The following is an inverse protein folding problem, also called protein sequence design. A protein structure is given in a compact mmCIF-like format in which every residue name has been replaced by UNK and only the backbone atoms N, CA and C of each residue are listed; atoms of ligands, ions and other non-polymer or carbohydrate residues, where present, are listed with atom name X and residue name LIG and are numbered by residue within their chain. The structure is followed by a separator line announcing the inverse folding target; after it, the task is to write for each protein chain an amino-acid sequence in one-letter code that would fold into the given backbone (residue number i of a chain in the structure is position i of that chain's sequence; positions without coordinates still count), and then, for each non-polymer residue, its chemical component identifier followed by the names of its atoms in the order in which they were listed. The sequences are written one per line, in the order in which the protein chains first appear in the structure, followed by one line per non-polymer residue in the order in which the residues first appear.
data_IF_155154605848
#
_entry.id   IF_155154605848
#
_cell.length_a   1.000
_cell.length_b   1.000
_cell.length_c   1.000
_cell.angle_alpha   90.00
_cell.angle_beta   90.00
_cell.angle_gamma   90.00
#
_symmetry.space_group_name_H-M   'P 1'
#
loop_
_entity.id
_entity.type
_entity.pdbx_description
1 polymer ?
#
# COMPACT_ATOMS: atom_id res chain seq x y z
N UNK A 1 -7.87 19.72 14.28
CA UNK A 1 -6.25 20.83 14.03
C UNK A 1 -5.60 19.60 13.14
N UNK A 2 -5.02 20.62 11.99
CA UNK A 2 -4.40 20.12 11.57
C UNK A 2 -2.95 19.41 11.55
N UNK A 3 -2.07 18.72 11.90
CA UNK A 3 -0.81 17.96 12.52
C UNK A 3 0.24 18.10 11.34
N UNK A 4 1.19 19.13 11.71
CA UNK A 4 2.31 19.40 10.91
C UNK A 4 3.12 18.57 10.06
N UNK A 5 3.47 17.34 10.90
CA UNK A 5 4.20 16.17 10.82
C UNK A 5 3.64 15.43 9.78
N UNK A 6 2.11 15.44 9.75
CA UNK A 6 1.08 14.80 8.80
C UNK A 6 1.16 15.45 7.34
N UNK A 7 1.17 16.79 7.22
CA UNK A 7 0.99 17.73 6.21
C UNK A 7 2.35 17.74 5.13
N UNK A 8 3.18 17.72 6.32
CA UNK A 8 4.71 17.53 5.76
C UNK A 8 5.07 16.17 5.04
N UNK A 9 4.65 14.96 5.16
CA UNK A 9 4.36 13.59 4.63
C UNK A 9 3.67 13.45 3.32
N UNK A 10 2.49 14.19 3.74
CA UNK A 10 1.73 13.84 2.32
C UNK A 10 1.98 15.02 0.96
N UNK A 11 3.00 16.04 1.75
CA UNK A 11 3.83 16.75 0.59
C UNK A 11 4.87 16.36 0.02
N UNK A 12 5.75 15.33 0.97
CA UNK A 12 6.83 14.88 0.61
C UNK A 12 6.21 13.06 0.00
N UNK A 13 4.99 12.94 -0.56
CA UNK A 13 4.78 11.64 -0.85
C UNK A 13 5.64 11.73 -2.16
N UNK A 14 6.43 10.51 -2.46
CA UNK A 14 6.70 10.07 -3.78
C UNK A 14 5.76 10.03 -5.06
N UNK A 15 4.71 9.22 -4.42
CA UNK A 15 4.27 8.47 -5.50
C UNK A 15 2.83 7.86 -4.74
N UNK A 16 1.52 7.65 -5.14
CA UNK A 16 0.52 7.03 -4.59
C UNK A 16 0.56 5.60 -5.57
N UNK A 17 0.22 4.28 -5.43
CA UNK A 17 -0.31 3.04 -5.79
C UNK A 17 -1.35 3.59 -6.79
N UNK A 18 -1.66 2.40 -7.51
CA UNK A 18 -2.77 2.58 -8.81
C UNK A 18 -4.10 2.67 -8.59
N UNK A 19 -4.05 1.56 -7.43
CA UNK A 19 -5.37 1.32 -6.36
C UNK A 19 -5.78 2.37 -4.95
N UNK A 20 -5.26 3.02 -5.05
CA UNK A 20 -5.55 4.13 -4.05
C UNK A 20 -5.84 5.50 -4.21
N UNK A 21 -7.17 5.77 -3.98
CA UNK A 21 -7.19 7.10 -4.31
C UNK A 21 -7.15 8.15 -3.10
N UNK A 22 -6.55 9.14 -2.99
CA UNK A 22 -6.31 10.10 -1.94
C UNK A 22 -6.74 11.84 -2.45
N UNK A 23 -7.60 12.55 -1.58
CA UNK A 23 -7.37 13.69 -1.26
C UNK A 23 -6.99 14.18 -0.36
N UNK A 24 -5.89 14.95 -0.07
CA UNK A 24 -5.16 15.88 0.21
C UNK A 24 -5.73 17.21 1.62
N UNK A 25 -7.01 17.51 0.92
CA UNK A 25 -7.11 19.14 1.02
C UNK A 25 -8.23 18.49 2.67
N UNK A 26 -8.61 17.37 2.35
CA UNK A 26 -9.66 16.32 3.67
C UNK A 26 -9.03 15.24 4.18
N UNK A 27 -7.61 15.10 3.69
CA UNK A 27 -6.44 13.85 4.16
C UNK A 27 -7.72 12.62 3.85
N UNK A 28 -8.34 12.26 3.31
CA UNK A 28 -9.23 11.03 3.21
C UNK A 28 -8.83 9.94 1.99
N UNK A 29 -8.37 8.98 2.16
CA UNK A 29 -8.24 8.31 0.86
C UNK A 29 -9.30 7.01 1.46
N UNK A 30 -8.95 6.53 -0.19
CA UNK A 30 -10.16 5.03 -0.06
C UNK A 30 -9.59 3.93 -1.45
N UNK A 31 -9.70 2.86 -1.26
CA UNK A 31 -9.23 2.16 -2.25
C UNK A 31 -10.41 1.69 -3.57
N UNK A 32 -9.58 2.31 -4.50
CA UNK A 32 -10.63 2.47 -6.06
C UNK A 32 -10.69 0.84 -6.53
N UNK A 33 -10.04 0.00 -6.48
CA UNK A 33 -9.86 -1.25 -6.80
C UNK A 33 -8.65 -2.25 -5.39
N UNK A 34 -9.29 -3.80 -5.74
CA UNK A 34 -8.08 -4.27 -5.13
C UNK A 34 -6.81 -4.27 -6.07
N UNK A 35 -5.84 -4.66 -5.16
CA UNK A 35 -4.42 -4.17 -6.07
C UNK A 35 -4.18 -5.66 -6.71
N UNK A 36 -3.66 -5.67 -7.70
CA UNK A 36 -3.01 -7.39 -8.54
C UNK A 36 -2.04 -7.45 -8.04
N UNK A 37 -1.43 -8.98 -8.46
CA UNK A 37 -0.07 -9.22 -7.30
C UNK A 37 1.21 -8.48 -7.73
N UNK A 38 0.64 -8.54 -9.14
CA UNK A 38 2.38 -7.39 -9.75
C UNK A 38 2.49 -5.88 -9.12
N UNK A 39 1.66 -5.54 -8.70
CA UNK A 39 1.28 -3.60 -7.81
C UNK A 39 1.88 -4.27 -6.71
N UNK A 40 1.78 -4.92 -6.22
CA UNK A 40 2.50 -5.61 -4.49
C UNK A 40 4.04 -6.40 -4.54
N UNK A 41 4.87 -5.61 -4.35
CA UNK A 41 6.01 -6.35 -4.16
C UNK A 41 6.74 -7.60 -4.64
N UNK A 42 6.82 -7.29 -6.30
CA UNK A 42 6.99 -8.15 -7.25
C UNK A 42 8.32 -9.33 -7.03
N UNK A 43 9.25 -8.70 -6.10
CA UNK A 43 10.16 -9.59 -5.77
C UNK A 43 10.17 -10.44 -4.43
N UNK A 44 9.13 -10.68 -4.03
CA UNK A 44 8.36 -11.67 -3.08
C UNK A 44 8.08 -12.62 -4.01
N UNK A 45 8.44 -14.14 -3.78
CA UNK A 45 8.54 -15.50 -3.86
C UNK A 45 6.85 -16.15 -3.32
N UNK A 46 6.13 -15.73 -2.86
CA UNK A 46 4.78 -16.33 -1.97
C UNK A 46 4.77 -17.78 -2.42
N UNK A 47 5.25 -18.55 -3.43
CA UNK A 47 5.50 -19.80 -3.25
C UNK A 47 6.13 -20.19 -2.55
N UNK A 48 7.39 -19.93 -1.97
CA UNK A 48 7.83 -19.82 -0.71
C UNK A 48 7.62 -19.81 0.68
N UNK A 49 6.47 -19.19 0.91
CA UNK A 49 5.41 -19.29 1.95
C UNK A 49 4.43 -20.47 2.29
N UNK A 50 3.92 -20.82 1.26
CA UNK A 50 2.99 -21.72 1.00
C UNK A 50 3.49 -23.71 0.93
N UNK A 51 4.66 -23.32 0.28
CA UNK A 51 5.84 -24.30 0.89
C UNK A 51 6.22 -24.38 2.18
N UNK A 52 6.59 -23.39 2.98
CA UNK A 52 6.70 -23.45 4.58
C UNK A 52 5.30 -23.68 4.99
N UNK A 53 4.63 -23.45 4.89
CA UNK A 53 3.18 -23.61 5.69
C UNK A 53 2.88 -25.37 6.16
N UNK A 54 3.05 -25.78 4.33
CA UNK A 54 2.71 -27.33 3.96
C UNK A 54 3.71 -28.37 4.27
N UNK A 55 5.06 -27.66 4.93
CA UNK A 55 5.21 -28.44 5.84
C UNK A 55 5.64 -27.98 7.16
N UNK A 56 4.93 -27.63 7.64
CA UNK A 56 4.33 -27.24 8.97
C UNK A 56 2.98 -28.64 9.49
N UNK A 57 2.20 -28.92 8.53
CA UNK A 57 1.08 -29.63 8.64
C UNK A 57 1.59 -31.22 8.39
#
# INVERSE_FOLDING_TARGET
MKVPAILEAVEATLGRPAFVSFDAEKLEGSLTRLPERDEINPEINEALVVEFYNKML
#
